data_IF_182668583188
#
_entry.id   IF_182668583188
#
_cell.length_a   1.000
_cell.length_b   1.000
_cell.length_c   1.000
_cell.angle_alpha   90.00
_cell.angle_beta   90.00
_cell.angle_gamma   90.00
#
_symmetry.space_group_name_H-M   'P 1'
#
loop_
_entity.id
_entity.type
_entity.pdbx_description
1 polymer ?
#
# COMPACT_ATOMS: atom_id res chain seq x y z
N UNK A 1 -27.46 11.54 -59.63
CA UNK A 1 -27.34 12.64 -59.61
C UNK A 1 -26.20 12.54 -58.27
N UNK A 2 -24.96 12.57 -58.53
CA UNK A 2 -23.90 12.35 -57.53
C UNK A 2 -23.45 13.93 -57.45
N UNK A 3 -23.61 13.95 -55.83
CA UNK A 3 -22.96 15.26 -55.39
C UNK A 3 -21.36 14.65 -54.75
N UNK A 4 -19.86 15.53 -55.51
CA UNK A 4 -18.95 15.32 -55.34
C UNK A 4 -18.26 16.16 -53.78
N UNK A 5 -17.86 16.21 -52.76
CA UNK A 5 -17.64 16.57 -51.75
C UNK A 5 -15.83 16.90 -51.92
N UNK A 6 -15.46 18.34 -52.18
CA UNK A 6 -13.60 18.96 -52.58
C UNK A 6 -13.88 18.92 -51.37
N UNK A 7 -12.52 18.52 -50.78
CA UNK A 7 -11.61 18.62 -49.58
C UNK A 7 -10.48 19.93 -50.07
N UNK A 8 -10.82 20.42 -49.12
CA UNK A 8 -9.85 21.62 -48.95
C UNK A 8 -8.92 21.61 -48.18
N UNK A 9 -7.81 20.87 -49.00
CA UNK A 9 -6.41 21.12 -47.99
C UNK A 9 -5.97 22.21 -47.45
N UNK A 10 -5.89 22.90 -46.34
CA UNK A 10 -4.81 23.75 -45.31
C UNK A 10 -3.46 23.67 -45.44
N UNK A 11 -2.52 24.56 -46.21
CA UNK A 11 -1.14 24.20 -45.54
C UNK A 11 -1.04 25.06 -44.07
N UNK A 12 -0.58 24.67 -43.10
CA UNK A 12 0.30 25.42 -42.09
C UNK A 12 1.76 25.86 -42.41
N UNK A 13 2.07 27.01 -42.52
CA UNK A 13 3.64 27.27 -42.79
C UNK A 13 4.37 27.02 -41.14
N UNK A 14 5.79 26.07 -41.93
CA UNK A 14 6.70 26.24 -41.37
C UNK A 14 7.58 27.09 -40.53
N UNK A 15 7.99 27.53 -39.65
CA UNK A 15 8.41 28.38 -38.89
C UNK A 15 10.11 28.14 -38.91
N UNK A 16 11.12 28.56 -39.39
CA UNK A 16 12.61 28.39 -39.57
C UNK A 16 12.97 28.81 -38.72
N UNK A 17 13.12 28.70 -37.41
CA UNK A 17 14.51 28.96 -36.53
C UNK A 17 15.83 29.12 -36.59
N UNK A 18 16.41 30.37 -37.15
CA UNK A 18 17.78 30.20 -37.23
C UNK A 18 18.77 30.47 -35.81
N UNK A 19 19.26 29.51 -35.96
CA UNK A 19 20.49 29.31 -34.73
C UNK A 19 21.50 30.82 -34.99
N UNK A 20 22.04 31.77 -34.29
CA UNK A 20 22.83 32.39 -34.37
C UNK A 20 24.09 31.82 -33.10
N UNK A 21 25.45 30.92 -33.91
CA UNK A 21 25.95 30.71 -33.13
C UNK A 21 26.94 32.35 -32.79
N UNK A 22 27.07 32.88 -31.48
CA UNK A 22 28.41 33.91 -30.99
C UNK A 22 29.45 32.85 -30.80
N UNK A 23 30.33 33.26 -30.76
CA UNK A 23 31.71 32.85 -30.23
C UNK A 23 32.60 34.04 -29.68
N UNK A 24 32.96 34.72 -28.58
CA UNK A 24 33.46 35.11 -27.91
C UNK A 24 34.69 34.83 -26.97
N UNK A 25 35.94 34.80 -27.40
CA UNK A 25 36.99 34.53 -26.19
C UNK A 25 36.96 35.54 -25.36
N UNK A 26 37.02 35.22 -24.20
CA UNK A 26 37.77 36.33 -23.14
C UNK A 26 37.87 35.72 -21.82
N UNK A 27 39.60 34.91 -21.44
CA UNK A 27 40.40 35.91 -20.36
C UNK A 27 39.24 35.78 -18.89
N UNK A 28 40.24 34.37 -18.05
CA UNK A 28 39.94 34.50 -16.59
C UNK A 28 39.87 35.56 -15.62
N UNK A 29 38.92 34.85 -14.94
CA UNK A 29 39.08 35.62 -13.36
C UNK A 29 38.48 34.09 -12.40
N UNK A 30 39.26 33.61 -11.42
CA UNK A 30 38.60 32.73 -10.60
C UNK A 30 37.58 33.43 -9.60
N UNK A 31 36.75 33.40 -9.98
CA UNK A 31 35.97 33.39 -8.69
C UNK A 31 34.82 32.54 -7.95
N UNK A 32 35.61 32.61 -6.71
CA UNK A 32 34.84 31.27 -5.77
C UNK A 32 33.58 32.00 -5.65
N UNK A 33 32.66 30.71 -5.88
CA UNK A 33 31.32 30.53 -5.68
C UNK A 33 31.18 29.98 -4.37
N UNK A 34 30.54 30.00 -3.34
CA UNK A 34 30.09 29.70 -2.59
C UNK A 34 28.75 28.87 -2.48
N UNK A 35 28.79 27.85 -2.85
CA UNK A 35 27.31 26.90 -2.84
C UNK A 35 26.47 27.35 -1.91
N UNK A 36 25.81 27.74 -2.62
CA UNK A 36 24.15 28.13 -1.64
C UNK A 36 23.53 26.69 -1.52
N UNK A 37 23.00 25.95 -0.49
CA UNK A 37 22.44 25.05 -0.31
C UNK A 37 21.01 24.75 -1.25
N UNK A 38 21.34 23.61 -2.19
CA UNK A 38 19.77 23.10 -2.55
C UNK A 38 19.39 21.98 -1.95
N UNK A 39 18.68 22.04 -0.97
CA UNK A 39 18.17 21.35 -0.20
C UNK A 39 16.81 20.12 -1.25
N UNK A 40 17.79 19.65 -2.04
CA UNK A 40 16.82 17.73 -2.39
C UNK A 40 15.85 17.12 -1.20
N UNK A 41 14.76 17.61 -1.63
CA UNK A 41 14.20 16.69 0.06
C UNK A 41 13.76 15.07 -0.39
N UNK A 42 14.67 14.48 -1.07
CA UNK A 42 14.92 13.12 -1.44
C UNK A 42 15.86 12.15 -0.43
N UNK A 43 16.83 13.17 0.66
CA UNK A 43 17.52 12.50 1.29
C UNK A 43 16.99 12.03 2.70
N UNK A 44 16.57 10.96 2.74
CA UNK A 44 15.75 10.13 4.01
C UNK A 44 17.68 10.15 4.80
N UNK A 45 17.06 10.84 5.93
CA UNK A 45 17.65 11.46 6.99
C UNK A 45 18.71 9.91 7.74
N UNK A 46 19.43 9.09 6.93
CA UNK A 46 20.02 8.03 7.76
C UNK A 46 20.48 8.68 9.31
N UNK A 47 19.96 8.32 10.16
CA UNK A 47 20.94 8.81 11.23
C UNK A 47 22.01 7.33 11.45
N UNK A 48 22.99 8.04 10.80
CA UNK A 48 23.82 6.86 10.99
C UNK A 48 24.19 6.04 12.78
N UNK A 49 23.18 6.49 14.08
CA UNK A 49 23.57 5.83 15.14
C UNK A 49 22.13 5.33 15.55
N UNK A 50 21.04 5.14 14.74
CA UNK A 50 20.20 4.53 14.52
C UNK A 50 20.60 2.89 15.16
N UNK A 51 20.24 2.33 16.35
CA UNK A 51 20.67 0.83 16.27
C UNK A 51 19.70 0.37 15.44
N UNK A 52 20.37 -1.07 14.64
CA UNK A 52 19.27 -1.49 13.67
C UNK A 52 18.12 -2.36 14.18
N UNK A 53 16.76 -2.20 13.47
CA UNK A 53 15.94 -2.06 14.15
C UNK A 53 15.80 -3.57 14.25
N UNK A 54 15.46 -3.39 15.54
CA UNK A 54 14.88 -5.33 16.16
C UNK A 54 13.49 -5.65 15.80
N UNK A 55 14.18 -6.97 15.05
CA UNK A 55 12.78 -7.73 14.69
C UNK A 55 12.57 -8.70 16.05
N UNK A 56 10.83 -8.55 15.83
CA UNK A 56 10.38 -9.36 16.93
C UNK A 56 9.09 -9.89 16.16
N UNK A 57 9.51 -11.46 16.55
CA UNK A 57 8.42 -12.28 16.54
C UNK A 57 7.35 -12.27 17.58
N UNK A 58 6.12 -12.02 17.25
CA UNK A 58 4.90 -11.90 18.41
C UNK A 58 3.87 -13.39 17.63
N UNK A 59 3.48 -14.17 18.58
CA UNK A 59 2.60 -15.40 18.41
C UNK A 59 1.52 -14.66 18.78
N UNK A 60 0.21 -14.33 17.94
CA UNK A 60 -0.81 -13.51 18.09
C UNK A 60 -2.32 -14.13 18.31
N UNK A 61 -2.02 -15.46 17.55
CA UNK A 61 -2.77 -16.76 18.20
C UNK A 61 -2.61 -18.17 18.21
N UNK A 62 -3.32 -19.30 18.33
CA UNK A 62 -2.92 -20.62 18.46
C UNK A 62 -2.25 -20.49 16.72
N UNK A 63 -0.30 -21.02 17.22
CA UNK A 63 0.32 -21.11 15.41
C UNK A 63 0.04 -20.13 14.28
N UNK A 64 -0.90 -18.42 14.86
CA UNK A 64 -0.47 -17.75 14.10
C UNK A 64 0.45 -16.35 14.53
N UNK A 65 1.44 -15.99 13.46
CA UNK A 65 2.50 -15.24 14.41
C UNK A 65 2.55 -13.60 13.67
N UNK A 66 3.07 -12.63 14.08
CA UNK A 66 3.10 -11.35 13.34
C UNK A 66 4.62 -11.18 13.57
N UNK A 67 5.27 -10.91 12.39
CA UNK A 67 6.35 -10.88 12.23
C UNK A 67 7.25 -9.61 11.97
N UNK A 68 8.21 -8.59 12.49
CA UNK A 68 8.49 -6.89 11.82
C UNK A 68 8.86 -6.25 13.04
N UNK A 69 9.54 -5.45 12.12
CA UNK A 69 10.44 -4.39 12.84
C UNK A 69 9.55 -3.21 13.80
N UNK A 70 8.53 -3.48 14.53
CA UNK A 70 7.70 -2.00 15.15
C UNK A 70 7.21 -1.58 13.61
N UNK A 71 7.73 -1.22 12.55
CA UNK A 71 6.99 -0.24 11.33
C UNK A 71 6.19 -0.85 10.44
N UNK A 72 6.78 -2.48 10.22
CA UNK A 72 6.39 -2.77 9.26
C UNK A 72 6.05 -4.17 9.82
N UNK A 73 5.37 -5.05 9.54
CA UNK A 73 4.89 -6.44 9.63
C UNK A 73 4.19 -7.28 8.83
N UNK A 74 4.78 -8.46 9.00
CA UNK A 74 4.59 -9.90 8.46
C UNK A 74 3.28 -10.84 8.79
N UNK A 75 3.02 -11.58 8.19
CA UNK A 75 1.97 -12.60 8.97
C UNK A 75 2.63 -14.24 8.42
N UNK A 76 2.65 -15.45 9.12
CA UNK A 76 2.48 -16.64 8.65
C UNK A 76 1.87 -17.26 10.04
N UNK A 77 1.50 -18.94 9.18
CA UNK A 77 0.51 -19.28 10.24
C UNK A 77 0.81 -20.99 10.06
N UNK A 78 1.42 -21.69 10.54
CA UNK A 78 2.22 -22.95 11.37
C UNK A 78 1.09 -23.90 11.13
N UNK A 79 0.92 -24.87 10.16
CA UNK A 79 0.33 -25.66 10.08
C UNK A 79 0.93 -27.54 10.17
N UNK A 80 0.14 -28.59 10.63
CA UNK A 80 0.41 -29.64 10.41
C UNK A 80 1.21 -30.55 9.51
N UNK A 81 0.78 -29.67 8.25
CA UNK A 81 1.75 -30.11 6.85
C UNK A 81 2.69 -28.89 5.96
N UNK A 82 2.62 -27.97 6.87
CA UNK A 82 3.66 -26.83 6.33
C UNK A 82 2.92 -25.71 6.48
N UNK A 83 4.28 -24.63 6.44
CA UNK A 83 3.53 -22.85 6.79
C UNK A 83 3.24 -22.16 5.71
N UNK A 84 2.34 -21.25 5.81
CA UNK A 84 1.73 -20.22 4.98
C UNK A 84 2.40 -18.84 5.38
N UNK A 85 2.94 -18.23 4.67
CA UNK A 85 3.33 -17.01 5.06
C UNK A 85 2.64 -15.91 4.32
N UNK A 86 2.58 -14.74 4.49
CA UNK A 86 1.61 -13.70 4.06
C UNK A 86 2.73 -12.29 4.26
N UNK A 87 3.26 -11.69 2.75
CA UNK A 87 3.91 -10.42 2.44
C UNK A 87 5.60 -10.85 3.08
N UNK A 88 6.24 -10.60 2.19
CA UNK A 88 7.65 -10.66 2.07
C UNK A 88 8.86 -9.71 2.55
N UNK A 89 7.72 -9.00 2.44
CA UNK A 89 7.90 -6.88 2.58
C UNK A 89 9.51 -6.32 1.81
N UNK A 90 10.80 -6.77 2.03
CA UNK A 90 11.93 -6.94 1.41
C UNK A 90 13.10 -8.30 1.41
N UNK A 91 13.48 -8.05 0.25
CA UNK A 91 14.92 -9.62 0.68
C UNK A 91 15.13 -9.37 2.34
N UNK A 92 15.37 -8.51 2.83
CA UNK A 92 16.19 -8.50 4.43
C UNK A 92 15.28 -8.92 4.84
N UNK A 93 13.67 -8.63 5.10
CA UNK A 93 12.59 -9.21 5.81
C UNK A 93 11.88 -10.19 5.76
N UNK A 94 12.36 -10.78 4.19
CA UNK A 94 11.75 -12.12 4.51
C UNK A 94 13.10 -13.27 4.49
N UNK A 95 14.79 -12.41 4.69
CA UNK A 95 15.19 -13.88 4.99
C UNK A 95 15.35 -13.69 6.35
N UNK A 96 15.25 -12.69 7.60
CA UNK A 96 14.98 -13.19 9.12
C UNK A 96 13.74 -13.56 9.07
N UNK A 97 12.39 -13.51 8.50
CA UNK A 97 11.41 -14.13 8.42
C UNK A 97 11.20 -15.63 8.43
N UNK A 98 12.13 -16.29 7.07
CA UNK A 98 12.26 -17.54 6.87
C UNK A 98 13.30 -18.05 8.47
N UNK A 99 13.95 -17.57 8.79
CA UNK A 99 14.85 -18.05 9.86
C UNK A 99 13.96 -17.84 11.20
N UNK A 100 13.02 -16.70 11.25
CA UNK A 100 11.54 -16.80 12.30
C UNK A 100 10.75 -17.92 12.42
N UNK A 101 10.53 -18.53 11.17
CA UNK A 101 9.38 -19.81 10.80
C UNK A 101 10.54 -20.65 11.43
N UNK A 102 12.12 -20.83 10.89
CA UNK A 102 13.14 -22.09 11.25
C UNK A 102 12.59 -22.40 12.71
N UNK A 103 13.01 -20.94 13.53
CA UNK A 103 12.94 -21.05 14.81
C UNK A 103 11.42 -21.61 15.77
N UNK A 104 10.29 -22.11 14.85
CA UNK A 104 9.26 -22.19 15.41
C UNK A 104 8.61 -23.60 14.65
N UNK A 105 9.21 -23.86 13.74
CA UNK A 105 8.81 -25.34 13.52
C UNK A 105 9.56 -25.94 12.53
N UNK A 106 9.81 -27.37 12.10
CA UNK A 106 11.03 -27.97 11.37
C UNK A 106 9.53 -28.06 9.69
N UNK A 107 8.55 -27.48 9.67
CA UNK A 107 7.62 -27.91 8.79
C UNK A 107 8.20 -26.99 7.43
N UNK A 108 7.98 -27.43 6.25
CA UNK A 108 8.43 -26.96 5.38
C UNK A 108 7.56 -25.14 5.25
N UNK A 109 7.90 -24.42 3.95
CA UNK A 109 6.99 -23.49 4.15
C UNK A 109 5.99 -24.00 2.47
N UNK A 110 5.08 -23.79 2.76
CA UNK A 110 4.34 -24.27 1.66
C UNK A 110 3.58 -23.42 0.53
N UNK A 111 3.92 -21.86 0.93
CA UNK A 111 2.72 -21.08 0.28
C UNK A 111 3.51 -19.37 0.76
N UNK A 112 3.94 -18.70 0.05
CA UNK A 112 3.77 -17.03 -0.15
C UNK A 112 2.33 -16.79 -0.39
N UNK A 113 1.70 -15.71 0.21
CA UNK A 113 0.46 -15.28 -0.42
C UNK A 113 0.98 -13.52 0.20
N UNK A 114 0.94 -13.01 -1.75
CA UNK A 114 0.75 -11.40 -1.57
C UNK A 114 -0.37 -10.88 -1.13
N UNK A 115 -0.78 -9.95 -0.52
CA UNK A 115 -1.97 -9.23 -0.57
C UNK A 115 -2.44 -8.35 -1.64
N UNK A 116 -1.52 -7.76 -1.72
CA UNK A 116 -1.56 -6.71 -3.00
C UNK A 116 -0.34 -6.28 -3.66
N UNK A 117 -0.53 -4.88 -5.10
CA UNK A 117 0.62 -5.64 -5.44
C UNK A 117 1.72 -4.98 -5.07
N UNK A 118 1.47 -3.68 -4.01
CA UNK A 118 2.39 -2.97 -3.88
C UNK A 118 4.11 -3.66 -3.08
N UNK A 119 5.52 -2.83 -3.59
CA UNK A 119 6.44 -3.97 -3.86
C UNK A 119 7.47 -3.36 -2.09
N UNK A 120 6.87 -2.55 -0.91
CA UNK A 120 6.91 -2.83 0.18
C UNK A 120 6.15 -3.81 0.74
N UNK A 121 5.08 -4.56 0.56
CA UNK A 121 4.70 -5.72 1.18
C UNK A 121 5.64 -7.02 -0.06
N UNK A 122 5.52 -6.97 -1.12
CA UNK A 122 5.72 -8.48 -2.47
C UNK A 122 7.77 -8.15 -2.71
N UNK A 123 8.36 -7.52 -2.08
CA UNK A 123 9.90 -7.37 -2.66
C UNK A 123 10.82 -8.45 -2.31
N UNK A 124 9.98 -9.27 -1.33
CA UNK A 124 10.72 -10.16 -0.32
C UNK A 124 10.92 -11.90 -1.06
N UNK A 125 9.40 -11.41 -2.32
CA UNK A 125 9.18 -12.99 -2.60
C UNK A 125 10.67 -14.21 -3.05
N UNK A 126 11.37 -13.75 -4.25
CA UNK A 126 12.37 -14.58 -4.46
C UNK A 126 12.87 -15.42 -3.01
N UNK A 127 13.24 -14.81 -1.88
CA UNK A 127 13.89 -15.82 -0.71
C UNK A 127 12.94 -16.91 -0.53
N UNK A 128 11.33 -16.20 -0.56
CA UNK A 128 10.23 -17.64 -0.28
C UNK A 128 10.39 -18.91 -1.24
N UNK A 129 10.56 -18.28 -2.59
CA UNK A 129 10.35 -19.37 -3.40
C UNK A 129 12.10 -20.47 -3.84
N UNK A 130 13.39 -19.87 -2.93
CA UNK A 130 14.10 -20.18 -2.64
C UNK A 130 13.89 -21.19 -1.38
N UNK A 131 13.40 -20.79 -1.05
CA UNK A 131 12.91 -21.89 0.52
C UNK A 131 11.94 -22.68 0.23
N UNK A 132 10.94 -22.74 -1.08
CA UNK A 132 10.63 -24.18 -1.66
C UNK A 132 9.11 -23.59 -1.37
N UNK A 133 8.79 -21.91 -1.38
CA UNK A 133 6.80 -22.27 -1.33
C UNK A 133 6.85 -22.07 -2.72
N UNK A 134 5.31 -21.98 -2.89
CA UNK A 134 4.57 -21.65 -4.14
C UNK A 134 4.28 -20.35 -3.48
N UNK A 135 4.44 -18.75 -4.93
CA UNK A 135 3.22 -17.57 -4.44
C UNK A 135 2.76 -17.52 -4.82
N UNK A 136 1.20 -17.33 -4.26
CA UNK A 136 0.11 -17.37 -4.50
C UNK A 136 -0.14 -15.60 -4.36
N UNK A 137 -0.95 -15.42 -5.49
CA UNK A 137 -1.74 -13.82 -4.42
C UNK A 137 -3.60 -14.12 -5.88
N UNK A 138 -4.19 -12.77 -5.17
CA UNK A 138 -5.41 -12.81 -6.62
C UNK A 138 -4.64 -12.24 -7.62
N UNK A 139 -5.88 -12.83 -9.25
CA UNK A 139 -5.37 -12.77 -9.96
C UNK A 139 -5.06 -10.99 -10.64
N UNK A 140 -5.63 -10.21 -9.94
CA UNK A 140 -5.66 -8.62 -10.58
C UNK A 140 -4.28 -8.18 -9.57
N UNK A 141 -3.72 -8.75 -8.61
CA UNK A 141 -2.23 -8.53 -8.39
C UNK A 141 -1.02 -8.79 -9.61
N UNK A 142 -1.61 -10.65 -10.01
CA UNK A 142 -1.07 -11.19 -10.83
C UNK A 142 -0.79 -10.28 -11.74
N UNK A 143 -1.70 -10.09 -12.61
CA UNK A 143 -1.80 -9.60 -13.78
C UNK A 143 -1.32 -8.18 -13.93
N UNK A 144 -1.65 -7.18 -12.74
CA UNK A 144 -1.01 -5.78 -12.54
C UNK A 144 0.87 -5.84 -12.63
N UNK A 145 1.50 -6.85 -11.64
CA UNK A 145 2.39 -7.10 -11.92
C UNK A 145 3.22 -7.92 -13.69
N UNK A 146 2.79 -8.68 -14.05
CA UNK A 146 2.81 -8.66 -15.62
C UNK A 146 3.13 -7.58 -16.26
N UNK A 147 1.89 -6.56 -16.46
CA UNK A 147 1.84 -5.79 -17.28
C UNK A 147 2.36 -4.50 -17.14
N UNK A 148 3.17 -4.40 -15.75
CA UNK A 148 3.44 -3.09 -15.07
C UNK A 148 5.09 -4.05 -14.26
N UNK A 149 5.86 -4.30 -15.29
CA UNK A 149 6.94 -5.09 -14.66
C UNK A 149 7.95 -4.49 -13.93
N UNK A 150 8.38 -4.60 -12.83
CA UNK A 150 9.17 -3.96 -11.27
C UNK A 150 10.20 -3.65 -11.56
N UNK A 151 11.13 -2.33 -11.51
CA UNK A 151 12.44 -2.83 -12.17
C UNK A 151 13.23 -3.08 -10.35
N UNK A 152 12.77 -3.53 -9.31
CA UNK A 152 13.11 -4.03 -8.67
C UNK A 152 12.94 -5.74 -9.28
N UNK A 153 14.09 -6.50 -9.02
CA UNK A 153 14.03 -7.81 -9.30
C UNK A 153 13.81 -9.00 -7.75
N UNK A 154 13.62 -8.33 -7.26
CA UNK A 154 13.04 -9.20 -5.70
C UNK A 154 11.84 -8.98 -5.63
N UNK A 155 10.89 -8.62 -6.80
CA UNK A 155 8.72 -8.66 -6.83
C UNK A 155 9.47 -9.87 -7.64
N UNK A 156 8.63 -11.13 -7.41
CA UNK A 156 8.75 -11.89 -8.37
C UNK A 156 7.34 -12.27 -8.48
N UNK A 157 6.84 -12.59 -9.89
CA UNK A 157 5.16 -12.42 -10.55
C UNK A 157 4.73 -14.19 -9.97
N UNK A 158 3.84 -14.17 -9.36
CA UNK A 158 3.23 -15.35 -8.55
C UNK A 158 2.99 -16.97 -9.19
N UNK A 159 3.22 -17.74 -8.91
CA UNK A 159 3.28 -19.14 -9.30
C UNK A 159 2.15 -19.41 -9.89
N UNK A 160 0.63 -19.19 -8.60
CA UNK A 160 -0.46 -19.07 -8.68
C UNK A 160 -1.09 -18.06 -8.21
N UNK A 161 -2.47 -18.32 -9.01
CA UNK A 161 -3.66 -17.17 -8.71
C UNK A 161 -4.95 -17.60 -8.18
N UNK A 162 -5.66 -16.67 -7.47
CA UNK A 162 -6.92 -17.32 -7.04
C UNK A 162 -8.17 -15.91 -7.66
N UNK A 163 -9.01 -16.09 -8.09
CA UNK A 163 -9.93 -15.00 -8.73
C UNK A 163 -11.26 -14.87 -7.74
N UNK A 164 -12.11 -14.03 -7.88
CA UNK A 164 -13.43 -13.65 -7.28
C UNK A 164 -13.34 -12.79 -6.08
N UNK A 165 -14.04 -13.11 -4.98
CA UNK A 165 -14.55 -12.52 -3.72
C UNK A 165 -13.71 -13.09 -2.71
N UNK A 166 -13.47 -14.46 -2.77
CA UNK A 166 -13.29 -15.52 -1.66
C UNK A 166 -12.96 -16.64 -2.66
N UNK A 167 -11.60 -17.02 -1.69
CA UNK A 167 -11.14 -18.07 -1.76
C UNK A 167 -10.35 -19.20 -0.54
N UNK A 168 -10.64 -20.37 -0.32
CA UNK A 168 -10.68 -20.26 0.84
C UNK A 168 -8.92 -21.59 1.02
N UNK A 169 -7.82 -21.50 1.92
CA UNK A 169 -6.97 -22.41 1.80
C UNK A 169 -7.09 -23.28 3.33
N UNK A 170 -6.98 -24.46 2.55
CA UNK A 170 -7.07 -25.71 3.65
C UNK A 170 -5.47 -26.47 3.65
N UNK A 171 -4.91 -26.33 4.66
CA UNK A 171 -3.57 -27.15 4.49
C UNK A 171 -3.70 -27.83 6.31
N UNK A 172 -3.18 -28.72 6.66
CA UNK A 172 -2.65 -29.29 7.57
C UNK A 172 -3.52 -28.96 9.02
N UNK A 173 -5.10 -28.65 8.63
CA UNK A 173 -6.14 -28.92 9.86
C UNK A 173 -6.31 -27.02 10.48
N UNK A 174 -5.98 -26.53 9.10
CA UNK A 174 -6.32 -25.00 9.31
C UNK A 174 -6.52 -24.36 8.30
N UNK A 175 -8.00 -23.29 8.13
CA UNK A 175 -8.23 -22.81 6.93
C UNK A 175 -7.72 -20.71 7.25
N UNK A 176 -7.72 -20.75 6.25
CA UNK A 176 -7.51 -19.50 5.77
C UNK A 176 -8.47 -19.11 4.78
N UNK A 177 -9.00 -17.88 5.23
CA UNK A 177 -10.14 -17.53 4.36
C UNK A 177 -9.66 -16.03 3.18
N UNK A 178 -9.18 -16.03 1.94
CA UNK A 178 -9.08 -14.98 1.30
C UNK A 178 -10.05 -13.72 1.00
N UNK A 179 -10.14 -12.70 1.25
CA UNK A 179 -11.39 -12.22 0.88
C UNK A 179 -11.00 -10.91 -0.17
N UNK A 180 -11.66 -10.62 -1.49
CA UNK A 180 -11.46 -9.31 -1.95
C UNK A 180 -12.63 -8.72 -2.19
N UNK A 181 -12.77 -7.53 -1.71
CA UNK A 181 -14.02 -6.37 -1.23
C UNK A 181 -14.43 -5.54 -2.44
N UNK A 182 -13.30 -5.88 -3.58
CA UNK A 182 -13.43 -4.39 -4.46
C UNK A 182 -12.40 -3.59 -4.47
N UNK A 183 -12.34 -2.91 -5.62
CA UNK A 183 -11.01 -1.81 -5.48
C UNK A 183 -10.93 -1.12 -4.35
N UNK A 184 -9.70 -0.75 -3.48
CA UNK A 184 -9.91 -0.27 -2.03
C UNK A 184 -8.48 0.38 -1.85
N UNK A 185 -7.54 -0.51 -2.15
CA UNK A 185 -6.00 -0.10 -2.05
C UNK A 185 -5.16 -0.93 -3.15
N UNK A 186 -4.06 -0.48 -3.59
CA UNK A 186 -3.34 -1.43 -4.61
C UNK A 186 -4.24 -2.09 -5.07
N UNK A 187 -3.66 -3.08 -6.18
CA UNK A 187 -4.31 -4.16 -7.23
C UNK A 187 -4.61 -5.22 -6.40
N UNK A 188 -5.85 -6.03 -6.62
CA UNK A 188 -6.37 -7.43 -5.95
C UNK A 188 -5.80 -7.71 -3.79
N UNK A 189 -6.22 -5.93 -3.58
CA UNK A 189 -6.07 -5.89 -2.33
C UNK A 189 -7.27 -7.53 -1.61
N UNK A 190 -6.09 -8.03 -0.85
CA UNK A 190 -6.61 -9.55 -0.32
C UNK A 190 -6.25 -9.26 1.49
N UNK A 191 -7.76 -9.30 1.91
CA UNK A 191 -7.87 -9.59 3.84
C UNK A 191 -7.93 -10.78 3.99
N UNK A 192 -6.90 -11.30 4.96
CA UNK A 192 -6.85 -12.80 5.50
C UNK A 192 -7.58 -13.10 6.65
N UNK A 193 -8.40 -13.92 6.71
CA UNK A 193 -9.37 -14.56 7.98
C UNK A 193 -8.89 -15.81 8.34
N UNK A 194 -8.62 -15.99 9.84
CA UNK A 194 -8.43 -17.22 10.06
C UNK A 194 -9.60 -17.60 11.39
N UNK A 195 -10.68 -18.42 10.67
CA UNK A 195 -11.54 -18.93 11.45
C UNK A 195 -11.47 -19.50 12.79
N UNK A 196 -10.68 -20.20 13.08
CA UNK A 196 -10.42 -21.02 14.34
C UNK A 196 -10.07 -20.33 15.26
N UNK A 197 -8.46 -19.37 14.57
CA UNK A 197 -7.90 -18.31 15.80
C UNK A 197 -8.86 -16.83 15.89
N UNK A 198 -10.27 -16.87 15.54
CA UNK A 198 -10.88 -15.60 15.70
C UNK A 198 -9.95 -14.05 14.77
N UNK A 199 -9.24 -14.32 14.04
CA UNK A 199 -8.40 -13.29 14.00
C UNK A 199 -8.22 -12.85 12.24
N UNK A 200 -8.52 -11.72 11.65
CA UNK A 200 -8.32 -10.84 10.23
C UNK A 200 -6.60 -10.31 10.45
N UNK A 201 -5.87 -10.85 9.14
CA UNK A 201 -4.94 -9.88 9.32
C UNK A 201 -4.97 -8.61 7.51
N UNK A 202 -5.60 -7.55 8.34
CA UNK A 202 -5.99 -6.48 7.34
C UNK A 202 -4.93 -5.75 6.24
N UNK A 203 -3.58 -5.92 6.46
CA UNK A 203 -2.80 -5.23 5.56
C UNK A 203 -2.85 -3.95 5.59
N UNK A 204 -2.92 -3.01 4.73
CA UNK A 204 -2.82 -1.38 4.81
C UNK A 204 -4.23 -0.67 5.06
N UNK A 205 -5.24 -1.66 4.71
CA UNK A 205 -6.44 -1.35 4.97
C UNK A 205 -6.71 -0.81 6.13
N UNK A 206 -6.33 -1.07 7.55
CA UNK A 206 -5.96 -1.12 8.47
C UNK A 206 -4.87 -0.37 9.15
N UNK A 207 -4.63 0.69 9.69
CA UNK A 207 -3.30 0.78 10.75
C UNK A 207 -3.97 1.79 11.39
N UNK A 208 -3.66 1.10 13.10
CA UNK A 208 -3.91 1.56 13.95
C UNK A 208 -3.74 3.05 14.28
N UNK A 209 -3.93 3.97 14.80
CA UNK A 209 -4.10 5.68 15.43
C UNK A 209 -3.65 6.13 13.86
N UNK A 210 -3.69 6.20 12.80
CA UNK A 210 -3.15 7.02 12.03
C UNK A 210 -3.96 7.43 11.19
N UNK A 211 -3.80 8.32 10.13
CA UNK A 211 -4.68 8.79 9.49
C UNK A 211 -3.99 8.63 8.09
N UNK A 212 -4.59 8.43 6.95
CA UNK A 212 -4.10 7.51 5.37
C UNK A 212 -2.74 8.15 5.14
N UNK A 213 -2.11 7.20 4.53
CA UNK A 213 -0.68 7.81 4.63
C UNK A 213 -0.95 8.82 2.76
N UNK A 214 -0.22 9.92 3.82
CA UNK A 214 0.03 11.03 2.06
C UNK A 214 -1.24 11.25 1.63
N UNK A 215 -1.16 11.63 0.52
CA UNK A 215 -1.91 11.84 -0.88
C UNK A 215 -3.10 10.50 -1.18
N UNK A 216 -2.85 9.14 -0.89
CA UNK A 216 -3.44 7.65 -1.05
C UNK A 216 -3.16 7.65 -3.00
N UNK A 217 -2.27 7.94 -2.90
CA UNK A 217 -2.05 7.78 -4.55
C UNK A 217 -3.03 6.75 -5.60
N UNK A 218 -3.22 5.67 -4.72
CA UNK A 218 -3.78 4.44 -5.52
C UNK A 218 -5.11 3.46 -4.65
N UNK A 219 -5.63 4.84 -3.34
CA UNK A 219 -6.74 4.18 -3.00
C UNK A 219 -7.96 4.68 -3.28
N UNK A 220 -8.67 3.86 -3.50
CA UNK A 220 -10.30 4.20 -4.16
C UNK A 220 -10.54 4.43 -2.07
N UNK A 221 -11.06 6.20 -1.99
CA UNK A 221 -11.69 6.10 -0.90
C UNK A 221 -13.12 5.91 -0.37
N UNK A 222 -13.98 5.56 -1.49
CA UNK A 222 -15.35 4.90 -1.61
C UNK A 222 -15.44 3.40 -1.32
N UNK A 223 -14.22 2.83 -2.13
CA UNK A 223 -14.02 1.24 -1.79
C UNK A 223 -13.15 1.29 -0.81
N UNK A 224 -12.26 1.91 -0.22
CA UNK A 224 -12.10 1.37 0.74
C UNK A 224 -12.89 1.60 1.95
N UNK A 225 -13.65 2.41 2.04
CA UNK A 225 -15.34 2.49 3.38
C UNK A 225 -16.38 1.45 3.21
N UNK A 226 -16.18 0.70 1.65
CA UNK A 226 -17.00 0.07 1.27
C UNK A 226 -16.63 -1.55 1.82
N UNK A 227 -14.97 -1.73 1.83
CA UNK A 227 -14.16 -2.70 2.33
C UNK A 227 -14.31 -3.28 3.70
N UNK A 228 -13.80 -1.94 4.40
CA UNK A 228 -14.09 -1.98 6.03
C UNK A 228 -14.90 -2.03 6.59
N UNK A 229 -16.42 -1.66 6.07
CA UNK A 229 -17.94 -2.43 6.08
C UNK A 229 -18.08 -3.91 5.93
N UNK A 230 -17.60 -4.49 5.29
CA UNK A 230 -17.32 -5.49 4.74
C UNK A 230 -16.71 -6.20 5.58
N UNK A 231 -15.36 -6.22 5.90
CA UNK A 231 -14.68 -6.30 7.13
C UNK A 231 -15.61 -6.61 8.11
N UNK A 232 -16.42 -5.41 9.15
CA UNK A 232 -17.08 -5.33 9.98
C UNK A 232 -18.32 -6.50 10.39
N UNK A 233 -18.96 -7.34 8.74
CA UNK A 233 -19.45 -8.45 8.83
C UNK A 233 -18.74 -9.71 9.23
N UNK A 234 -17.61 -10.05 9.28
CA UNK A 234 -16.93 -10.60 9.65
C UNK A 234 -16.87 -11.42 11.10
N UNK A 235 -16.56 -12.58 11.36
CA UNK A 235 -16.59 -12.52 13.00
C UNK A 235 -14.80 -12.93 12.83
N UNK A 236 -14.56 -11.73 14.04
CA UNK A 236 -13.48 -12.06 14.43
C UNK A 236 -12.99 -11.11 15.97
N UNK A 237 -12.46 -11.47 16.60
CA UNK A 237 -11.85 -10.82 17.92
C UNK A 237 -10.49 -9.88 17.64
N UNK A 238 -9.92 -10.14 16.56
CA UNK A 238 -8.02 -9.90 16.73
C UNK A 238 -8.32 -9.34 15.29
N UNK A 239 -7.51 -8.10 14.89
CA UNK A 239 -6.63 -7.88 13.91
C UNK A 239 -5.46 -7.60 13.89
N UNK A 240 -4.32 -8.05 13.39
CA UNK A 240 -3.46 -8.31 12.49
C UNK A 240 -2.96 -7.18 11.61
N UNK A 241 -1.97 -6.13 11.78
CA UNK A 241 -1.51 -4.71 10.91
C UNK A 241 -0.60 -5.24 9.88
N UNK A 242 -0.17 -4.54 9.20
CA UNK A 242 1.20 -4.55 8.59
C UNK A 242 2.04 -2.97 8.82
N UNK A 243 1.57 -2.33 9.58
CA UNK A 243 2.01 -0.89 9.72
C UNK A 243 1.49 -0.61 11.14
N UNK A 244 2.84 -0.07 11.96
CA UNK A 244 2.85 0.61 13.47
C UNK A 244 2.24 -0.38 14.57
N UNK A 245 2.08 -1.50 14.35
CA UNK A 245 1.60 -2.46 15.78
C UNK A 245 1.63 -4.42 14.88
N UNK A 246 1.76 -5.16 15.95
CA UNK A 246 1.39 -6.44 15.28
C UNK A 246 0.01 -6.71 15.34
N UNK A 247 -0.80 -6.30 16.40
CA UNK A 247 -2.35 -6.35 16.32
C UNK A 247 -2.86 -5.67 16.94
N UNK A 248 -4.27 -5.40 17.33
CA UNK A 248 -5.41 -4.92 18.25
C UNK A 248 -6.47 -5.41 18.05
N UNK A 249 -6.94 -4.56 18.68
CA UNK A 249 -8.95 -4.72 18.80
C UNK A 249 -9.70 -4.95 17.34
N UNK A 250 -10.69 -6.16 17.47
CA UNK A 250 -11.73 -5.30 16.46
C UNK A 250 -11.88 -4.42 15.79
N UNK A 251 -12.51 -3.14 17.27
CA UNK A 251 -12.75 -2.13 17.11
C UNK A 251 -11.82 -0.83 15.87
N UNK A 252 -10.23 -1.72 15.80
CA UNK A 252 -9.37 -0.61 15.14
C UNK A 252 -9.93 -0.77 13.43
N UNK A 253 -10.44 -1.65 12.77
CA UNK A 253 -11.27 -1.22 12.02
C UNK A 253 -12.75 -0.51 11.70
N UNK A 254 -13.66 -0.17 12.58
CA UNK A 254 -14.48 0.78 12.86
C UNK A 254 -14.02 2.48 12.87
N UNK A 255 -13.10 2.15 13.93
CA UNK A 255 -12.19 3.15 13.65
C UNK A 255 -11.61 3.81 12.50
N UNK A 256 -11.26 3.32 11.83
CA UNK A 256 -10.47 3.69 10.42
C UNK A 256 -11.64 4.04 9.64
N UNK A 257 -12.86 3.00 9.61
CA UNK A 257 -13.94 3.77 8.79
C UNK A 257 -14.29 4.92 9.05
N UNK A 258 -14.97 5.19 10.41
CA UNK A 258 -15.19 6.64 10.84
C UNK A 258 -14.61 7.65 10.89
N UNK A 259 -12.66 7.18 10.62
CA UNK A 259 -12.32 8.50 10.26
C UNK A 259 -12.22 9.05 8.75
N UNK A 260 -12.11 7.93 7.71
CA UNK A 260 -12.64 8.30 6.47
C UNK A 260 -14.63 8.81 6.15
N UNK A 261 -14.88 8.17 6.92
CA UNK A 261 -16.75 8.89 7.17
C UNK A 261 -16.75 10.48 7.69
N UNK A 262 -15.93 10.24 8.35
CA UNK A 262 -15.95 11.88 8.97
C UNK A 262 -15.09 12.41 8.12
N UNK A 263 -14.23 12.42 7.39
CA UNK A 263 -13.37 13.12 6.58
C UNK A 263 -14.35 13.79 5.35
N UNK A 264 -15.15 12.63 5.03
CA UNK A 264 -15.73 12.97 4.00
C UNK A 264 -16.88 13.19 4.23
N UNK A 265 -17.30 13.81 5.35
CA UNK A 265 -19.11 13.90 5.72
C UNK A 265 -18.67 15.74 5.76
N UNK A 266 -17.16 15.96 6.84
CA UNK A 266 -16.88 17.18 6.88
C UNK A 266 -17.31 18.07 5.37
N UNK A 267 -16.21 17.32 4.77
CA UNK A 267 -15.87 17.91 3.01
C UNK A 267 -17.10 18.08 2.06
N UNK A 268 -17.71 17.14 2.65
CA UNK A 268 -20.19 17.23 2.00
C UNK A 268 -20.12 18.75 3.00
N UNK A 269 -20.22 18.59 3.79
CA UNK A 269 -21.34 19.56 4.72
C UNK A 269 -20.60 21.03 4.41
N UNK A 270 -19.32 21.12 4.21
CA UNK A 270 -18.71 21.92 3.74
C UNK A 270 -18.96 23.05 2.25
N UNK A 271 -19.36 21.97 1.51
CA UNK A 271 -19.10 22.04 0.05
C UNK A 271 -20.72 22.13 0.05
N UNK A 272 -21.31 21.58 0.38
CA UNK A 272 -23.27 21.91 0.93
C UNK A 272 -23.32 23.53 1.28
N UNK A 273 -22.73 23.90 2.22
CA UNK A 273 -22.69 24.86 2.52
C UNK A 273 -22.10 26.05 1.38
N UNK A 274 -21.47 26.03 0.76
CA UNK A 274 -20.77 26.98 -0.74
C UNK A 274 -19.53 27.45 -0.74
N UNK A 275 -18.62 27.22 0.59
CA UNK A 275 -17.58 27.18 0.70
C UNK A 275 -16.72 26.26 -0.62
N UNK A 276 -15.45 27.40 -0.17
CA UNK A 276 -14.59 26.90 -1.62
C UNK A 276 -14.03 25.94 -1.51
N UNK A 277 -13.88 25.29 -2.25
CA UNK A 277 -13.61 23.52 -2.33
C UNK A 277 -11.77 23.69 -1.95
N UNK A 278 -11.23 23.96 -2.32
CA UNK A 278 -9.50 24.79 -1.74
C UNK A 278 -9.32 25.28 -0.73
N UNK A 279 -10.72 26.16 -0.41
CA UNK A 279 -10.33 27.21 1.25
C UNK A 279 -10.36 25.46 2.44
N UNK A 280 -11.72 24.62 1.93
CA UNK A 280 -12.25 23.29 2.55
C UNK A 280 -10.93 22.59 2.90
N UNK A 281 -9.89 22.14 2.33
CA UNK A 281 -8.90 21.20 2.29
C UNK A 281 -8.22 21.40 3.00
N UNK A 282 -7.46 22.95 2.52
CA UNK A 282 -6.36 23.64 3.50
C UNK A 282 -7.08 23.80 4.70
N UNK A 283 -8.22 24.06 5.58
CA UNK A 283 -8.32 24.50 6.62
C UNK A 283 -9.48 23.07 7.23
N UNK A 284 -9.55 22.27 6.92
CA UNK A 284 -10.04 20.72 6.65
C UNK A 284 -9.37 20.56 8.21
N UNK A 285 -10.32 20.77 9.88
CA UNK A 285 -10.13 19.71 11.41
C UNK A 285 -10.73 18.80 11.55
N UNK A 286 -10.61 17.63 12.27
CA UNK A 286 -11.02 16.81 12.71
C UNK A 286 -10.63 16.45 14.08
N UNK A 287 -10.82 17.51 14.90
CA UNK A 287 -10.47 17.13 16.24
C UNK A 287 -10.33 15.77 17.04
N UNK A 288 -11.38 14.53 16.76
CA UNK A 288 -11.66 13.50 17.35
C UNK A 288 -10.45 12.56 16.97
N UNK A 289 -9.10 12.92 15.46
CA UNK A 289 -8.39 12.29 15.31
C UNK A 289 -7.13 13.13 15.52
N UNK A 290 -6.91 14.76 16.36
CA UNK A 290 -5.67 15.07 16.11
C UNK A 290 -4.54 13.92 16.52
N UNK A 291 -4.96 13.63 18.04
CA UNK A 291 -3.75 12.40 18.61
C UNK A 291 -2.87 11.61 17.84
N UNK A 292 -3.57 11.20 16.03
CA UNK A 292 -3.39 10.45 15.30
C UNK A 292 -2.39 9.99 14.59
N UNK A 293 -1.18 9.56 14.44
CA UNK A 293 0.13 9.73 13.53
C UNK A 293 -0.13 10.28 12.48
N UNK A 294 0.85 11.17 12.05
CA UNK A 294 0.23 11.86 10.72
C UNK A 294 -1.02 13.02 10.48
N UNK A 295 -1.21 13.20 11.52
CA UNK A 295 -2.47 14.07 11.44
C UNK A 295 -2.21 15.13 11.31
N UNK A 296 -1.10 15.72 11.40
CA UNK A 296 -0.77 17.33 11.23
C UNK A 296 -0.24 17.21 9.79
N UNK A 297 0.06 16.17 9.12
CA UNK A 297 1.06 15.83 8.14
C UNK A 297 0.51 15.71 6.66
N UNK A 298 -0.42 15.07 6.86
CA UNK A 298 -1.15 14.03 6.18
C UNK A 298 -3.11 14.46 5.68
N UNK A 299 -3.39 14.97 6.97
CA UNK A 299 -4.87 15.28 7.13
C UNK A 299 -5.39 16.06 5.78
N UNK A 300 -4.45 17.31 5.28
CA UNK A 300 -4.82 18.07 4.07
C UNK A 300 -4.87 17.48 3.17
N UNK A 301 -3.18 15.62 2.91
CA UNK A 301 -3.63 15.61 1.60
C UNK A 301 -4.72 14.62 1.55
N UNK A 302 -5.33 13.71 2.84
CA UNK A 302 -6.09 12.79 2.59
C UNK A 302 -7.50 13.36 2.47
N UNK A 303 -7.69 14.66 2.56
CA UNK A 303 -9.02 15.90 1.89
C UNK A 303 -8.59 15.98 1.01
N UNK A 304 -7.93 16.50 0.07
CA UNK A 304 -7.26 16.45 -1.05
C UNK A 304 -7.92 15.01 -2.02
N UNK A 305 -7.37 14.24 -1.15
CA UNK A 305 -7.71 12.84 -2.28
C UNK A 305 -9.08 12.57 -2.21
N UNK A 306 -9.84 12.84 -1.40
CA UNK A 306 -11.41 12.33 -1.20
C UNK A 306 -12.23 13.80 -2.14
N UNK A 307 -11.85 14.22 -1.87
CA UNK A 307 -12.29 15.85 -2.92
C UNK A 307 -12.42 15.32 -3.72
N UNK A 308 -10.88 15.18 -4.80
CA UNK A 308 -10.83 14.47 -6.07
C UNK A 308 -12.15 13.50 -6.67
N UNK A 309 -12.03 12.62 -5.74
CA UNK A 309 -12.64 11.10 -5.93
C UNK A 309 -14.04 11.54 -6.18
N UNK A 310 -14.35 12.73 -5.09
CA UNK A 310 -15.89 12.86 -5.11
C UNK A 310 -16.20 14.15 -6.20
N UNK A 311 -15.43 14.64 -6.98
CA UNK A 311 -15.16 15.50 -8.26
C UNK A 311 -14.98 14.57 -9.59
N UNK A 312 -14.06 13.71 -9.51
CA UNK A 312 -14.15 13.03 -10.71
C UNK A 312 -14.57 11.54 -10.87
N UNK A 313 -14.87 10.85 -9.67
CA UNK A 313 -15.30 9.97 -9.67
C UNK A 313 -14.31 8.68 -9.38
N UNK A 314 -13.32 8.58 -8.89
CA UNK A 314 -12.52 8.08 -9.56
C UNK A 314 -11.39 8.21 -8.17
#
# INVERSE_FOLDING_TARGET
MTRSSIIKLQLFPVFLIVLLIFTACSSGQQATVTNSDSTDPTTANTDANASPPVFALVEVADSLYSFGNGNTFAAFMVTDEGVIAMDPINPEHASLMVEAIRSVTDQPIKYLIYSHSHWDHIGGGQVFKDAGATILSHEETSDWLVNHPAPNPAVVIPDETWDGARHDILLGGKTIELYQFGPSHGEGMTVFRFPAEQTIFTVDLVVPKRVAFAYMPDFTPRGWIASLKEMEKLEFETVMFSHNAASGPRSSVTEQREFLEDLQGEISARMQAGENPFEIVNTIELPKYQDWAGYDDWLTMNAWRIMLEMFMGK
#
